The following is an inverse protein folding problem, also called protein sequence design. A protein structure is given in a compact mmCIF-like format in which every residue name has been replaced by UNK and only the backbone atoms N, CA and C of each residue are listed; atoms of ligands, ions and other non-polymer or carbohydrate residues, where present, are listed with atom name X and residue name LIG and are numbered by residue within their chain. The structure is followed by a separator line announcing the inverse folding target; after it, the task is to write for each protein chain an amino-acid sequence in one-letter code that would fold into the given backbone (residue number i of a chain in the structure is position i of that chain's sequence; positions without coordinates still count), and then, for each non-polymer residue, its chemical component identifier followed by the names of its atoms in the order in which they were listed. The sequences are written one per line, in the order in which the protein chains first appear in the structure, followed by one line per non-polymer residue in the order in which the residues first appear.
data_IF_840122292623
#
_entry.id   IF_840122292623
#
_cell.length_a   1.000
_cell.length_b   1.000
_cell.length_c   1.000
_cell.angle_alpha   90.00
_cell.angle_beta   90.00
_cell.angle_gamma   90.00
#
_symmetry.space_group_name_H-M   'P 1'
#
loop_
_entity.id
_entity.type
_entity.pdbx_description
1 polymer ?
#
# COMPACT_ATOMS: atom_id res chain seq x y z
N UNK A 1 -4.08 -29.45 -12.18
CA UNK A 1 -4.76 -28.54 -11.47
C UNK A 1 -5.34 -28.37 -10.83
N UNK A 2 -4.84 -26.88 -9.95
CA UNK A 2 -4.66 -26.73 -8.47
C UNK A 2 -5.98 -25.68 -8.62
N UNK A 3 -6.85 -25.86 -7.70
CA UNK A 3 -8.59 -24.91 -7.39
C UNK A 3 -8.27 -23.39 -7.48
N UNK A 4 -8.83 -22.66 -8.45
CA UNK A 4 -9.17 -21.21 -8.08
C UNK A 4 -10.26 -21.70 -6.77
N UNK A 5 -9.63 -20.49 -6.21
CA UNK A 5 -10.14 -20.36 -4.42
C UNK A 5 -10.91 -18.77 -4.54
N UNK A 6 -11.85 -18.54 -5.11
CA UNK A 6 -12.90 -17.71 -4.91
C UNK A 6 -12.92 -17.26 -2.90
N UNK A 7 -11.65 -16.39 -3.05
CA UNK A 7 -11.96 -15.95 -1.54
C UNK A 7 -13.30 -15.29 -1.44
N UNK A 8 -14.77 -15.45 -1.01
CA UNK A 8 -15.72 -14.55 -1.19
C UNK A 8 -15.58 -13.76 0.56
N UNK A 9 -15.34 -12.42 0.21
CA UNK A 9 -15.47 -11.71 1.31
C UNK A 9 -16.38 -11.36 2.26
N UNK A 10 -17.67 -12.20 1.55
CA UNK A 10 -19.04 -12.33 2.15
C UNK A 10 -19.11 -13.48 3.74
N UNK A 11 -18.14 -14.41 3.91
CA UNK A 11 -18.27 -15.45 4.45
C UNK A 11 -16.79 -15.70 5.35
N UNK A 12 -17.02 -13.91 6.66
CA UNK A 12 -16.31 -14.16 7.49
C UNK A 12 -16.32 -15.63 8.87
N UNK A 13 -16.33 -16.53 8.38
CA UNK A 13 -15.93 -17.68 8.57
C UNK A 13 -14.77 -18.13 9.55
N UNK A 14 -13.68 -17.29 9.67
CA UNK A 14 -12.65 -17.58 9.94
C UNK A 14 -11.78 -15.85 11.24
N UNK A 15 -13.00 -15.52 11.00
CA UNK A 15 -12.05 -14.01 12.10
C UNK A 15 -12.52 -14.45 13.18
N UNK A 16 -11.23 -14.14 14.21
CA UNK A 16 -11.26 -14.13 15.68
C UNK A 16 -12.60 -12.51 15.72
N UNK A 17 -13.31 -13.31 17.23
CA UNK A 17 -14.84 -12.61 17.58
C UNK A 17 -14.88 -11.04 17.41
N UNK A 18 -13.70 -10.68 17.82
CA UNK A 18 -13.23 -9.41 17.91
C UNK A 18 -13.48 -8.77 16.43
N UNK A 19 -14.02 -9.16 15.55
CA UNK A 19 -14.14 -8.45 13.90
C UNK A 19 -14.89 -8.55 13.49
N UNK A 20 -15.95 -9.15 13.54
CA UNK A 20 -16.98 -9.35 13.43
C UNK A 20 -18.04 -8.45 12.94
N UNK A 21 -17.63 -6.91 13.38
CA UNK A 21 -18.82 -5.77 13.68
C UNK A 21 -18.78 -5.02 12.69
N UNK A 22 -17.72 -5.29 10.66
CA UNK A 22 -18.18 -4.28 9.98
C UNK A 22 -19.12 -4.95 9.27
N UNK A 23 -19.53 -5.37 8.91
CA UNK A 23 -20.54 -6.33 8.00
C UNK A 23 -22.03 -5.38 7.20
N UNK A 24 -22.26 -4.46 7.45
CA UNK A 24 -23.38 -3.60 7.63
C UNK A 24 -23.33 -2.52 6.45
N UNK A 25 -22.20 -1.76 5.41
CA UNK A 25 -22.41 -1.42 4.41
C UNK A 25 -21.76 -1.47 3.13
N UNK A 26 -21.95 -2.74 2.07
CA UNK A 26 -21.97 -2.83 0.50
C UNK A 26 -22.71 -2.53 -0.14
N UNK A 27 -22.12 -1.41 -0.98
CA UNK A 27 -22.86 -1.10 -1.90
C UNK A 27 -22.07 -1.90 -3.56
N UNK A 28 -22.89 -2.62 -4.52
CA UNK A 28 -22.78 -3.32 -5.23
C UNK A 28 -21.50 -2.77 -6.15
N UNK A 29 -20.47 -3.26 -6.42
CA UNK A 29 -19.58 -3.10 -7.33
C UNK A 29 -18.23 -4.09 -6.33
N UNK A 30 -18.28 -5.17 -8.01
CA UNK A 30 -17.76 -6.44 -7.94
C UNK A 30 -16.38 -6.03 -8.23
N UNK A 31 -15.62 -5.56 -7.55
CA UNK A 31 -14.12 -5.48 -7.37
C UNK A 31 -13.30 -7.01 -7.28
N UNK A 32 -12.43 -7.45 -7.81
CA UNK A 32 -12.05 -8.65 -7.75
C UNK A 32 -10.74 -8.35 -7.21
N UNK A 33 -10.57 -8.62 -6.04
CA UNK A 33 -9.65 -8.57 -4.47
C UNK A 33 -8.84 -9.94 -4.86
N UNK A 34 -7.25 -9.66 -5.06
CA UNK A 34 -6.36 -11.04 -5.62
C UNK A 34 -5.47 -10.55 -4.11
N UNK A 35 -4.95 -11.74 -3.44
CA UNK A 35 -4.69 -11.52 -2.48
C UNK A 35 -3.34 -11.76 -3.25
N UNK A 36 -2.18 -11.13 -3.21
CA UNK A 36 -0.77 -11.26 -3.86
C UNK A 36 -0.01 -12.57 -3.04
N UNK A 37 0.14 -13.88 -3.64
CA UNK A 37 0.25 -14.84 -2.90
C UNK A 37 1.56 -14.74 -3.36
N UNK A 38 2.74 -15.29 -2.72
CA UNK A 38 3.92 -15.22 -2.44
C UNK A 38 4.87 -16.17 -4.07
N UNK A 39 3.80 -16.72 -4.66
CA UNK A 39 3.82 -17.41 -6.07
C UNK A 39 3.46 -16.93 -7.58
N UNK A 40 2.92 -15.85 -7.73
CA UNK A 40 2.77 -14.93 -8.94
C UNK A 40 3.03 -13.89 -9.17
N UNK A 41 3.68 -13.56 -10.42
CA UNK A 41 4.29 -12.55 -10.92
C UNK A 41 3.08 -11.56 -11.04
N UNK A 42 3.25 -10.35 -10.69
CA UNK A 42 2.05 -9.08 -10.54
C UNK A 42 2.02 -8.80 -11.84
N UNK A 43 2.73 -9.31 -13.37
CA UNK A 43 2.86 -9.05 -14.69
C UNK A 43 2.16 -9.76 -15.55
N UNK A 44 1.22 -10.77 -15.23
CA UNK A 44 0.68 -11.76 -16.02
C UNK A 44 -0.74 -11.70 -16.37
N UNK A 45 -1.47 -10.33 -15.97
CA UNK A 45 -2.64 -9.99 -15.99
C UNK A 45 -3.48 -10.56 -17.28
N UNK A 46 -4.65 -11.62 -17.14
CA UNK A 46 -4.99 -11.58 -18.37
C UNK A 46 -5.29 -10.54 -18.97
N UNK A 47 -6.02 -10.14 -20.35
CA UNK A 47 -6.02 -8.84 -21.06
C UNK A 47 -8.16 -8.98 -20.88
N UNK A 48 -8.19 -9.24 -20.16
CA UNK A 48 -9.80 -9.66 -20.38
C UNK A 48 -10.85 -8.79 -20.19
N UNK A 49 -10.34 -7.59 -19.74
CA UNK A 49 -10.99 -6.43 -19.32
C UNK A 49 -11.18 -5.46 -20.65
N UNK A 50 -12.26 -4.61 -21.12
CA UNK A 50 -11.98 -3.83 -21.90
C UNK A 50 -11.11 -2.51 -21.95
N UNK A 51 -10.33 -2.33 -22.24
CA UNK A 51 -9.70 -0.80 -22.55
C UNK A 51 -10.18 0.36 -22.18
N UNK A 52 -9.95 0.85 -20.68
CA UNK A 52 -11.02 1.96 -20.98
C UNK A 52 -10.23 3.56 -21.80
N UNK A 53 -11.59 3.79 -22.63
CA UNK A 53 -11.21 4.72 -23.90
C UNK A 53 -11.03 6.25 -22.66
N UNK A 54 -10.30 7.10 -23.61
CA UNK A 54 -10.30 8.37 -23.25
C UNK A 54 -12.21 9.51 -22.98
N UNK A 55 -12.77 9.29 -22.61
CA UNK A 55 -14.35 10.23 -22.63
C UNK A 55 -13.73 11.67 -22.46
N UNK A 56 -13.50 12.26 -23.80
CA UNK A 56 -13.58 13.71 -24.00
C UNK A 56 -14.58 14.43 -23.78
N UNK A 57 -15.27 13.73 -23.65
CA UNK A 57 -17.01 14.79 -23.10
C UNK A 57 -17.30 15.03 -21.39
N UNK A 58 -16.22 14.32 -20.88
CA UNK A 58 -15.98 14.46 -19.66
C UNK A 58 -14.82 15.56 -19.28
N UNK A 59 -14.01 15.52 -20.37
CA UNK A 59 -12.77 16.47 -20.06
C UNK A 59 -12.95 18.21 -20.64
N UNK A 60 -12.74 19.20 -19.75
CA UNK A 60 -12.86 20.76 -20.33
C UNK A 60 -11.88 20.39 -21.79
N UNK A 61 -12.03 21.65 -22.46
CA UNK A 61 -10.99 21.87 -23.77
C UNK A 61 -9.60 22.25 -23.42
N UNK A 62 -9.77 23.20 -22.15
CA UNK A 62 -8.32 23.19 -21.42
C UNK A 62 -7.35 22.02 -20.86
N UNK A 63 -7.89 20.61 -20.70
CA UNK A 63 -7.64 19.41 -20.40
C UNK A 63 -7.40 18.86 -21.50
N UNK A 64 -7.65 19.15 -22.82
CA UNK A 64 -8.03 18.09 -24.19
C UNK A 64 -6.34 18.23 -24.52
N UNK A 65 -5.62 18.58 -24.67
CA UNK A 65 -4.09 18.49 -25.14
C UNK A 65 -3.25 17.91 -24.44
N UNK A 66 -3.70 17.41 -23.02
CA UNK A 66 -2.91 16.56 -22.14
C UNK A 66 -3.81 15.69 -22.46
N UNK A 67 -4.78 15.53 -22.18
CA UNK A 67 -5.69 13.85 -22.21
C UNK A 67 -5.29 13.34 -23.46
N UNK A 68 -5.09 14.03 -24.41
CA UNK A 68 -4.34 13.55 -26.23
C UNK A 68 -3.23 12.81 -26.25
N UNK A 69 -1.76 13.74 -25.12
CA UNK A 69 -0.60 13.11 -25.03
C UNK A 69 -1.06 11.88 -23.80
N UNK A 70 -1.63 12.01 -23.31
CA UNK A 70 -1.48 10.72 -22.26
C UNK A 70 -2.50 9.62 -22.53
N UNK A 71 -3.41 9.95 -23.71
CA UNK A 71 -3.95 8.98 -24.70
C UNK A 71 -2.63 8.09 -25.25
N UNK A 72 -2.13 9.08 -26.16
CA UNK A 72 -0.81 8.89 -27.48
C UNK A 72 0.63 8.58 -26.56
N UNK A 73 0.40 8.16 -24.94
CA UNK A 73 1.12 7.59 -24.31
C UNK A 73 2.83 8.33 -23.91
N UNK A 74 2.68 9.87 -24.30
CA UNK A 74 3.45 10.46 -24.36
C UNK A 74 3.32 11.23 -22.81
N UNK A 75 4.55 11.33 -21.93
CA UNK A 75 4.73 12.08 -21.02
C UNK A 75 4.73 13.33 -21.44
N UNK A 76 3.74 13.90 -19.86
CA UNK A 76 3.44 15.78 -19.86
C UNK A 76 4.48 16.04 -19.41
N UNK A 77 4.41 17.67 -19.97
CA UNK A 77 5.47 18.39 -19.64
C UNK A 77 5.27 18.86 -18.09
N UNK A 78 5.93 20.01 -17.39
CA UNK A 78 5.55 20.52 -16.43
C UNK A 78 4.34 21.38 -16.14
N UNK A 79 5.12 22.29 -17.35
CA UNK A 79 3.60 23.09 -17.47
C UNK A 79 2.02 21.79 -17.47
N UNK A 80 2.21 21.22 -18.29
CA UNK A 80 0.60 20.13 -17.77
C UNK A 80 0.54 20.10 -16.82
N UNK A 81 1.42 19.47 -15.80
CA UNK A 81 1.82 19.25 -14.41
C UNK A 81 0.92 20.21 -13.61
N UNK A 82 1.09 21.25 -13.71
CA UNK A 82 0.67 22.67 -13.39
C UNK A 82 -0.70 22.73 -13.43
N UNK A 83 -0.79 22.50 -14.57
CA UNK A 83 -2.39 22.61 -15.13
C UNK A 83 -3.24 21.99 -14.61
N UNK A 84 -2.57 20.53 -14.74
CA UNK A 84 -3.47 19.25 -13.90
C UNK A 84 -3.88 19.71 -12.83
N UNK A 85 -3.05 19.95 -11.41
CA UNK A 85 -2.92 20.85 -10.13
C UNK A 85 -4.09 21.99 -9.69
N UNK A 86 -3.67 22.88 -11.24
CA UNK A 86 -4.53 24.19 -11.00
C UNK A 86 -6.28 23.75 -11.40
N UNK A 87 -6.39 22.15 -11.66
CA UNK A 87 -7.83 22.38 -12.58
C UNK A 87 -8.95 21.74 -11.38
N UNK A 88 -10.43 22.57 -11.46
CA UNK A 88 -10.62 22.22 -10.57
C UNK A 88 -12.23 21.02 -10.89
N UNK A 89 -11.99 20.52 -11.95
CA UNK A 89 -12.56 19.34 -12.16
C UNK A 89 -12.50 18.08 -12.10
N UNK A 90 -12.45 17.18 -10.52
CA UNK A 90 -12.22 15.93 -10.01
C UNK A 90 -12.65 14.72 -11.48
N UNK A 91 -13.62 14.90 -12.26
CA UNK A 91 -14.24 13.96 -13.02
C UNK A 91 -13.39 14.07 -14.01
N UNK A 92 -13.00 14.92 -14.69
CA UNK A 92 -11.90 15.15 -15.66
C UNK A 92 -10.43 14.32 -15.40
N UNK A 93 -10.04 15.04 -13.95
CA UNK A 93 -8.57 14.41 -13.82
C UNK A 93 -8.75 13.06 -13.41
N UNK A 94 -9.89 12.34 -12.64
CA UNK A 94 -10.16 11.24 -12.43
C UNK A 94 -10.19 10.26 -13.57
N UNK A 95 -10.78 10.57 -14.96
CA UNK A 95 -10.83 10.40 -16.51
C UNK A 95 -9.51 10.36 -17.20
N UNK A 96 -8.74 10.92 -16.94
CA UNK A 96 -6.86 11.33 -17.39
C UNK A 96 -6.30 10.07 -16.50
N UNK A 97 -6.58 10.16 -15.46
CA UNK A 97 -5.96 8.91 -14.42
C UNK A 97 -6.23 7.55 -14.76
N UNK A 98 -7.52 7.19 -14.84
CA UNK A 98 -8.34 6.15 -14.66
C UNK A 98 -7.47 5.10 -15.95
N UNK A 99 -7.69 6.17 -17.35
CA UNK A 99 -6.80 5.64 -18.55
C UNK A 99 -5.29 5.18 -18.17
N UNK A 100 -4.50 5.38 -17.26
CA UNK A 100 -3.17 5.47 -16.96
C UNK A 100 -3.18 4.12 -16.41
N UNK A 101 -4.13 4.06 -15.25
CA UNK A 101 -4.38 3.13 -14.16
C UNK A 101 -4.79 1.86 -15.02
N UNK A 102 -5.58 1.88 -15.30
CA UNK A 102 -6.14 0.58 -16.34
C UNK A 102 -4.98 -0.28 -17.16
N UNK A 103 -4.64 0.57 -17.60
CA UNK A 103 -3.56 0.62 -19.22
C UNK A 103 -2.77 -0.11 -18.15
N UNK A 104 -1.69 0.37 -16.91
CA UNK A 104 -0.69 -0.03 -16.07
C UNK A 104 -1.61 -1.73 -15.39
N UNK A 105 -2.34 -1.37 -14.68
CA UNK A 105 -2.90 -2.42 -13.84
C UNK A 105 -4.37 -3.05 -14.22
N UNK A 106 -4.61 -2.86 -15.34
CA UNK A 106 -5.76 -3.55 -15.60
C UNK A 106 -7.52 -2.83 -14.47
N UNK A 107 -8.34 -3.69 -14.48
CA UNK A 107 -9.26 -3.97 -13.35
C UNK A 107 -8.83 -4.47 -12.02
N UNK A 108 -7.83 -4.65 -11.45
CA UNK A 108 -6.81 -5.22 -10.75
C UNK A 108 -6.62 -3.95 -9.50
N UNK A 109 -6.94 -4.61 -8.37
CA UNK A 109 -6.34 -3.91 -7.09
C UNK A 109 -6.24 -4.90 -6.45
N UNK A 110 -4.29 -4.24 -5.65
CA UNK A 110 -3.58 -5.00 -5.14
C UNK A 110 -3.14 -4.66 -3.46
N UNK A 111 -3.29 -5.91 -2.82
CA UNK A 111 -2.96 -5.53 -1.67
C UNK A 111 -1.92 -5.84 -0.95
N UNK A 112 -1.80 -6.03 0.50
CA UNK A 112 -0.41 -6.79 1.07
C UNK A 112 -0.91 -7.13 2.37
N UNK A 113 -0.79 -8.44 3.04
CA UNK A 113 -1.04 -8.37 4.28
C UNK A 113 0.45 -8.28 4.87
N UNK A 114 0.69 -7.41 6.09
CA UNK A 114 2.24 -7.27 6.38
C UNK A 114 1.77 -6.61 7.82
N UNK A 115 2.82 -6.80 8.93
CA UNK A 115 3.12 -6.77 10.40
C UNK A 115 4.07 -5.33 10.10
N UNK A 116 3.22 -4.14 10.20
CA UNK A 116 3.56 -3.14 10.39
C UNK A 116 4.12 -2.65 11.77
N UNK A 117 5.61 -2.43 11.94
CA UNK A 117 5.88 -2.22 13.42
C UNK A 117 6.70 -1.04 13.46
N UNK A 118 6.18 -0.15 14.42
CA UNK A 118 6.97 1.34 15.22
C UNK A 118 8.22 0.78 16.19
N UNK A 119 9.24 0.39 15.18
CA UNK A 119 10.15 0.01 16.94
C UNK A 119 10.71 1.18 17.91
N UNK A 120 10.60 2.26 17.66
CA UNK A 120 11.00 3.54 18.03
C UNK A 120 10.43 4.79 17.47
N UNK A 121 9.92 5.55 19.04
CA UNK A 121 9.70 7.06 17.92
C UNK A 121 10.50 7.85 18.28
N UNK A 122 12.05 7.75 18.46
CA UNK A 122 13.22 8.52 19.43
C UNK A 122 13.92 9.03 17.99
N UNK A 123 14.10 10.43 18.02
CA UNK A 123 14.63 11.14 16.63
C UNK A 123 15.55 12.29 17.05
N UNK A 124 16.49 12.13 16.21
CA UNK A 124 17.78 13.63 16.53
C UNK A 124 16.84 14.69 15.71
N UNK A 125 16.07 14.76 15.02
CA UNK A 125 15.63 15.41 13.98
C UNK A 125 14.27 15.73 15.02
N UNK A 126 13.42 16.96 14.07
CA UNK A 126 12.48 17.89 14.79
C UNK A 126 11.25 18.35 13.61
N UNK A 127 10.99 17.27 13.02
CA UNK A 127 9.78 17.57 11.86
C UNK A 127 9.10 18.35 12.24
N UNK A 128 8.00 19.53 11.88
CA UNK A 128 7.31 19.93 12.03
C UNK A 128 5.75 19.33 12.17
N UNK A 129 5.69 17.89 11.39
CA UNK A 129 4.77 17.26 11.05
C UNK A 129 4.53 15.85 11.44
N UNK A 130 5.99 15.55 12.07
CA UNK A 130 6.12 13.89 12.56
C UNK A 130 5.94 13.73 13.75
N UNK A 131 5.20 12.47 14.28
CA UNK A 131 5.10 12.29 15.10
C UNK A 131 6.15 11.46 16.34
N UNK A 132 7.23 11.26 15.33
CA UNK A 132 8.80 10.63 15.69
C UNK A 132 9.61 11.48 16.28
N UNK A 133 9.25 12.57 16.27
CA UNK A 133 10.54 13.95 16.63
C UNK A 133 10.44 14.33 18.03
N UNK A 134 10.54 12.48 19.31
CA UNK A 134 10.59 12.63 20.49
C UNK A 134 12.02 12.46 21.03
N UNK A 135 12.59 12.89 22.17
CA UNK A 135 13.79 12.72 22.89
C UNK A 135 13.63 11.70 23.59
N UNK A 136 14.83 11.17 23.87
CA UNK A 136 14.89 9.68 24.37
C UNK A 136 13.83 10.26 26.05
N UNK A 137 14.31 11.27 26.71
CA UNK A 137 13.19 12.09 28.00
C UNK A 137 12.18 12.27 28.01
N UNK A 138 11.74 12.28 26.73
CA UNK A 138 10.21 12.74 26.86
C UNK A 138 9.52 11.59 27.36
N UNK A 139 8.08 11.87 27.48
CA UNK A 139 6.96 11.24 28.64
C UNK A 139 6.38 9.94 27.45
N UNK A 140 6.76 10.46 26.43
CA UNK A 140 5.69 9.64 25.22
C UNK A 140 7.15 9.29 24.87
N UNK A 141 7.97 9.39 24.94
CA UNK A 141 9.53 8.41 23.89
C UNK A 141 9.37 6.94 24.09
N UNK A 142 9.12 5.93 23.00
CA UNK A 142 9.44 4.81 23.37
C UNK A 142 10.24 3.97 22.07
N UNK A 143 11.26 2.83 22.95
CA UNK A 143 12.19 2.02 22.09
C UNK A 143 12.04 0.17 22.72
N UNK A 144 11.41 -0.20 21.49
CA UNK A 144 11.26 -1.55 21.84
C UNK A 144 12.22 -2.63 21.51
N UNK A 145 12.57 -3.38 22.34
CA UNK A 145 14.08 -3.93 22.75
C UNK A 145 13.14 -5.20 21.05
N UNK A 146 14.59 -5.79 20.66
CA UNK A 146 14.81 -7.03 19.51
C UNK A 146 14.02 -7.55 19.83
N UNK A 147 13.95 -8.47 20.81
CA UNK A 147 12.80 -9.53 21.17
C UNK A 147 11.20 -9.57 21.18
N UNK A 148 11.06 -8.25 22.17
CA UNK A 148 9.80 -7.74 21.65
C UNK A 148 9.21 -7.29 20.36
N UNK A 149 10.45 -6.88 19.55
CA UNK A 149 10.17 -6.73 17.77
C UNK A 149 9.78 -8.10 17.37
N UNK A 150 10.53 -9.65 18.10
CA UNK A 150 11.16 -10.96 16.73
C UNK A 150 9.89 -11.28 17.37
N UNK A 151 8.58 -11.07 19.09
CA UNK A 151 7.59 -11.62 19.30
C UNK A 151 6.45 -11.29 18.69
N UNK A 152 5.79 -10.10 18.79
CA UNK A 152 4.98 -9.23 17.86
C UNK A 152 5.39 -9.51 16.22
N UNK A 153 6.38 -10.27 15.25
CA UNK A 153 6.67 -10.36 14.25
C UNK A 153 5.80 -12.29 14.26
N UNK A 154 6.21 -13.09 15.59
CA UNK A 154 6.04 -14.16 15.24
C UNK A 154 4.65 -14.63 15.88
N UNK A 155 3.77 -13.80 16.46
CA UNK A 155 2.30 -13.88 16.67
C UNK A 155 1.69 -13.81 15.65
N UNK A 156 2.43 -12.99 14.60
CA UNK A 156 1.39 -12.40 12.82
C UNK A 156 1.98 -13.47 11.92
N UNK A 157 2.91 -14.12 12.02
CA UNK A 157 3.12 -15.43 11.29
C UNK A 157 2.01 -16.05 11.05
N UNK A 158 1.32 -16.91 12.09
CA UNK A 158 0.28 -17.67 11.84
C UNK A 158 -1.48 -17.22 11.08
N UNK A 159 -1.49 -15.55 11.35
CA UNK A 159 -1.91 -15.04 10.54
C UNK A 159 -2.01 -14.52 8.89
N UNK A 160 -0.60 -15.51 8.92
CA UNK A 160 -0.12 -15.33 7.10
C UNK A 160 0.42 -14.01 6.32
N UNK A 161 1.04 -13.29 7.29
CA UNK A 161 1.83 -12.25 6.94
C UNK A 161 2.79 -12.52 6.10
N UNK A 162 2.87 -11.65 5.35
CA UNK A 162 4.23 -11.93 3.89
C UNK A 162 5.11 -11.03 4.43
N UNK A 163 5.47 -9.48 4.90
CA UNK A 163 6.04 -8.62 5.26
C UNK A 163 6.15 -8.38 6.33
N UNK A 164 7.37 -7.75 7.00
CA UNK A 164 7.63 -6.75 7.89
C UNK A 164 8.20 -5.22 7.46
N UNK A 165 6.71 -4.66 7.75
CA UNK A 165 7.06 -2.97 7.82
C UNK A 165 7.76 -2.26 8.55
N UNK A 166 8.87 -2.30 8.72
CA UNK A 166 9.51 -1.51 10.25
C UNK A 166 9.74 -0.21 9.71
N UNK A 167 9.46 0.69 10.80
CA UNK A 167 9.63 2.69 10.88
C UNK A 167 10.20 2.53 11.96
N UNK A 168 10.69 3.27 12.17
CA UNK A 168 11.31 4.57 13.06
C UNK A 168 11.78 5.54 13.32
N UNK A 169 12.30 6.45 14.24
CA UNK A 169 12.84 7.78 13.96
C UNK A 169 14.59 7.31 13.43
N UNK A 170 14.90 8.41 12.93
CA UNK A 170 16.21 9.10 13.64
C UNK A 170 16.85 8.25 14.71
N UNK A 171 17.47 7.53 14.94
CA UNK A 171 18.03 7.20 16.36
C UNK A 171 19.09 7.28 16.72
N UNK A 172 19.09 8.49 17.29
CA UNK A 172 20.64 8.69 17.68
C UNK A 172 21.77 7.63 18.14
N UNK A 173 21.41 6.89 19.34
CA UNK A 173 21.84 5.74 19.49
C UNK A 173 22.22 4.56 19.25
N UNK A 174 21.37 3.89 18.14
CA UNK A 174 21.32 2.60 17.99
C UNK A 174 21.92 2.51 16.51
N UNK A 175 23.18 1.91 16.84
CA UNK A 175 24.76 1.19 16.16
C UNK A 175 23.81 0.24 14.91
N UNK A 176 24.49 0.06 13.70
CA UNK A 176 24.15 -0.61 12.37
C UNK A 176 23.84 -1.78 13.21
N UNK A 177 24.54 -2.45 13.86
CA UNK A 177 24.57 -3.78 14.66
C UNK A 177 23.37 -4.33 15.07
N UNK A 178 22.75 -3.08 15.72
CA UNK A 178 21.04 -3.41 16.71
C UNK A 178 20.58 -3.82 15.02
N UNK A 179 20.13 -3.04 13.95
CA UNK A 179 19.64 -3.48 12.88
C UNK A 179 20.30 -4.54 12.27
N UNK A 180 21.39 -4.90 11.46
CA UNK A 180 21.62 -6.26 11.19
C UNK A 180 21.51 -7.57 11.92
N UNK A 181 21.52 -7.50 14.01
CA UNK A 181 20.86 -8.07 14.84
C UNK A 181 19.66 -8.43 15.08
N UNK A 182 18.25 -7.46 14.59
CA UNK A 182 17.05 -7.48 14.25
C UNK A 182 16.29 -8.31 13.11
N UNK A 183 17.16 -7.76 12.18
CA UNK A 183 17.11 -8.55 10.33
C UNK A 183 17.87 -10.04 10.77
N UNK A 184 18.52 -10.35 11.29
CA UNK A 184 19.25 -12.15 11.79
C UNK A 184 17.65 -12.67 12.23
N UNK A 185 17.50 -12.07 13.38
CA UNK A 185 16.67 -12.68 14.41
C UNK A 185 15.06 -12.52 13.30
N UNK A 186 14.70 -11.62 12.80
CA UNK A 186 13.11 -11.88 11.75
C UNK A 186 13.80 -13.21 10.89
N UNK A 187 14.97 -13.07 10.20
CA UNK A 187 14.92 -13.89 9.18
C UNK A 187 14.99 -15.41 9.52
N UNK A 188 15.11 -15.54 10.43
CA UNK A 188 15.19 -16.84 11.86
C UNK A 188 14.00 -17.53 11.93
N UNK A 189 13.29 -16.58 12.20
CA UNK A 189 11.58 -17.07 12.06
C UNK A 189 11.27 -17.87 10.77
N UNK A 190 11.17 -16.62 9.94
CA UNK A 190 10.88 -17.44 8.80
C UNK A 190 11.65 -16.73 7.47
N UNK A 191 12.57 -17.86 6.91
CA UNK A 191 13.41 -17.53 5.88
C UNK A 191 12.92 -17.43 4.61
N UNK A 192 11.26 -16.99 3.99
CA UNK A 192 10.72 -16.53 2.89
C UNK A 192 10.02 -14.65 3.86
N UNK A 193 10.17 -14.53 4.90
CA UNK A 193 10.04 -12.95 5.32
C UNK A 193 10.71 -12.58 4.61
#
# INVERSE_FOLDING_TARGET
MPGIGHLDIHTGQNLPEKWKLAKNHAVGLRATVFVASRKRPVHAWPAIYPRVRMNYQLIPKELRPIAERVEAHQRISEADALALYRANDLNALGMIANVVRERKNGNYATYIHNRYINYSNICVLSCQFCAFAAKKRDAHAFEYAIDEIVSAVNDALPLGITEVHMVGGLHPTLKKDWYLDLLRKLRALDPEL
#
